data_IF_042248680155
#
_entry.id   IF_042248680155
#
_cell.length_a   1.000
_cell.length_b   1.000
_cell.length_c   1.000
_cell.angle_alpha   90.00
_cell.angle_beta   90.00
_cell.angle_gamma   90.00
#
_symmetry.space_group_name_H-M   'P 1'
#
loop_
_entity.id
_entity.type
_entity.pdbx_description
1 polymer ?
#
# COMPACT_ATOMS: atom_id res chain seq x y z
N UNK A 1 11.34 1.17 -4.21
CA UNK A 1 12.87 1.26 -5.15
C UNK A 1 12.53 1.86 -6.01
N UNK A 2 13.50 3.11 -6.13
CA UNK A 2 13.55 3.77 -6.73
C UNK A 2 14.64 3.60 -7.85
N UNK A 3 14.67 3.64 -9.33
CA UNK A 3 15.89 3.44 -10.28
C UNK A 3 17.00 3.69 -9.89
N UNK A 4 17.97 2.81 -9.09
CA UNK A 4 19.21 3.12 -7.88
C UNK A 4 20.36 3.50 -9.11
N UNK A 5 20.18 2.52 -10.37
CA UNK A 5 21.10 2.42 -11.20
C UNK A 5 20.94 2.44 -12.95
N UNK A 6 21.72 2.47 -13.46
CA UNK A 6 21.59 2.97 -14.79
C UNK A 6 21.05 1.20 -15.73
N UNK A 7 20.04 1.83 -16.33
CA UNK A 7 19.14 0.54 -17.28
C UNK A 7 19.00 0.85 -18.70
N UNK A 8 18.64 0.05 -19.37
CA UNK A 8 17.93 0.28 -20.36
C UNK A 8 16.81 -0.82 -20.71
N UNK A 9 15.76 -0.07 -21.37
CA UNK A 9 14.47 -0.68 -20.96
C UNK A 9 14.20 -0.72 -22.87
N UNK A 10 13.71 -1.48 -23.48
CA UNK A 10 13.86 -1.77 -24.99
C UNK A 10 11.97 -1.72 -25.44
N UNK A 11 12.22 -1.19 -26.68
CA UNK A 11 10.71 -0.84 -27.20
C UNK A 11 10.17 -2.31 -27.66
N UNK A 12 8.69 -2.43 -26.88
CA UNK A 12 8.14 -3.45 -26.38
C UNK A 12 8.44 -4.36 -25.06
N UNK A 13 9.12 -4.26 -24.17
CA UNK A 13 9.73 -4.91 -22.80
C UNK A 13 8.62 -4.20 -22.31
N UNK A 14 8.21 -5.55 -21.89
CA UNK A 14 6.87 -5.59 -20.52
C UNK A 14 7.11 -5.61 -19.34
N UNK A 15 7.58 -4.81 -19.02
CA UNK A 15 8.28 -4.32 -17.52
C UNK A 15 6.88 -3.89 -16.19
N UNK A 16 5.70 -4.37 -16.91
CA UNK A 16 4.74 -3.84 -15.49
C UNK A 16 3.48 -5.08 -16.02
N UNK A 17 2.36 -5.20 -15.07
CA UNK A 17 1.05 -5.64 -15.12
C UNK A 17 -0.17 -4.73 -14.23
N UNK A 18 -1.04 -5.12 -15.17
CA UNK A 18 -2.33 -4.51 -14.48
C UNK A 18 -2.79 -5.64 -14.26
N UNK A 19 -4.03 -5.24 -13.13
CA UNK A 19 -5.23 -5.79 -13.03
C UNK A 19 -6.80 -4.86 -12.72
N UNK A 20 -7.58 -5.30 -12.52
CA UNK A 20 -8.97 -4.80 -12.30
C UNK A 20 -9.65 -4.90 -10.72
N UNK A 21 -9.73 -4.40 -10.18
CA UNK A 21 -10.49 -4.49 -9.03
C UNK A 21 -11.64 -3.30 -8.51
N UNK A 22 -12.95 -3.67 -8.21
CA UNK A 22 -13.98 -3.11 -7.45
C UNK A 22 -13.24 -1.87 -6.84
N UNK A 23 -13.49 -0.57 -6.95
CA UNK A 23 -13.31 0.89 -6.32
C UNK A 23 -13.98 0.60 -5.17
N UNK A 24 -13.56 0.71 -3.75
CA UNK A 24 -14.09 1.14 -2.36
C UNK A 24 -15.23 1.88 -2.52
N UNK A 25 -16.15 0.94 -1.78
CA UNK A 25 -17.60 2.09 -1.58
C UNK A 25 -17.81 3.40 -1.29
N UNK A 26 -18.68 4.33 -1.11
CA UNK A 26 -18.19 5.39 -0.80
C UNK A 26 -18.30 5.09 1.08
N UNK A 27 -17.57 6.05 2.05
CA UNK A 27 -17.98 5.62 3.32
C UNK A 27 -18.01 7.28 3.53
N UNK A 28 -18.46 7.53 5.01
CA UNK A 28 -18.66 8.60 5.83
C UNK A 28 -17.51 8.63 7.03
N UNK A 29 -16.92 9.09 6.78
CA UNK A 29 -15.76 9.77 8.22
C UNK A 29 -16.47 10.72 9.15
N UNK A 30 -16.96 9.86 10.52
CA UNK A 30 -17.05 10.75 11.85
C UNK A 30 -15.74 11.45 11.87
N UNK A 31 -16.41 12.31 12.58
CA UNK A 31 -15.24 13.49 13.31
C UNK A 31 -15.25 12.64 14.99
N UNK A 32 -14.48 12.59 15.82
CA UNK A 32 -14.53 12.19 17.49
C UNK A 32 -13.43 12.28 18.11
N UNK A 33 -13.66 12.68 19.32
CA UNK A 33 -12.80 13.14 20.27
C UNK A 33 -11.43 12.00 20.77
N UNK A 34 -12.38 10.61 20.40
CA UNK A 34 -11.16 9.72 20.59
C UNK A 34 -11.45 8.32 19.99
N UNK A 35 -11.06 7.11 19.38
CA UNK A 35 -11.33 6.08 19.47
C UNK A 35 -11.06 5.25 20.64
N UNK A 36 -12.02 4.28 21.00
CA UNK A 36 -12.16 3.41 22.24
C UNK A 36 -11.57 2.00 22.56
N UNK A 37 -11.28 2.05 21.19
CA UNK A 37 -9.98 0.82 21.53
C UNK A 37 -8.35 0.85 21.37
N UNK A 38 -7.96 0.03 21.81
CA UNK A 38 -6.74 -0.18 22.48
C UNK A 38 -5.55 -0.25 20.83
N UNK A 39 -4.54 0.43 20.98
CA UNK A 39 -3.36 0.05 19.90
C UNK A 39 -3.03 -1.36 19.83
N UNK A 40 -3.25 -1.96 18.62
CA UNK A 40 -2.72 -3.33 18.55
C UNK A 40 -1.07 -2.99 17.92
N UNK A 41 -0.34 -2.24 17.61
CA UNK A 41 0.86 -2.05 16.81
C UNK A 41 0.83 -1.65 15.61
N UNK A 42 1.89 -1.80 15.12
CA UNK A 42 2.41 -1.03 13.63
C UNK A 42 3.59 -1.77 13.52
N UNK A 43 4.34 -1.29 12.51
CA UNK A 43 5.34 -2.42 11.52
C UNK A 43 6.41 -3.13 12.57
N UNK A 44 6.31 -4.80 12.68
CA UNK A 44 7.22 -5.46 13.13
C UNK A 44 6.45 -5.50 14.70
N UNK A 45 5.43 -5.22 15.28
CA UNK A 45 5.00 -5.44 16.53
C UNK A 45 4.71 -6.88 16.78
N UNK A 46 4.64 -7.45 15.72
CA UNK A 46 4.58 -9.06 16.03
C UNK A 46 5.99 -9.88 15.63
N UNK A 47 7.12 -8.99 15.83
CA UNK A 47 8.26 -9.71 15.57
C UNK A 47 8.52 -10.67 14.08
N UNK A 48 10.10 -11.06 14.25
CA UNK A 48 9.69 -11.97 12.86
C UNK A 48 11.05 -13.23 13.64
N UNK A 49 10.27 -14.41 14.06
CA UNK A 49 10.71 -15.40 14.44
C UNK A 49 10.43 -16.35 13.47
#
# INVERSE_FOLDING_TARGET
VYATRDTVIEKGDRICQFRIYEVQPPIDFEECEALSDTDRGGFGSTGVR
#
